data_IF_804370284265
#
_entry.id   IF_804370284265
#
_cell.length_a   1.000
_cell.length_b   1.000
_cell.length_c   1.000
_cell.angle_alpha   90.00
_cell.angle_beta   90.00
_cell.angle_gamma   90.00
#
_symmetry.space_group_name_H-M   'P 1'
#
loop_
_entity.id
_entity.type
_entity.pdbx_description
1 polymer ?
#
# COMPACT_ATOMS: atom_id res chain seq x y z
N UNK A 1 20.61 -41.35 64.61
CA UNK A 1 19.64 -40.38 63.56
C UNK A 1 20.51 -39.21 63.59
N UNK A 2 20.84 -38.81 62.49
CA UNK A 2 21.62 -37.65 62.19
C UNK A 2 20.91 -36.65 60.62
N UNK A 3 20.25 -36.40 59.87
CA UNK A 3 19.68 -35.65 58.87
C UNK A 3 20.75 -35.37 57.75
N UNK A 4 20.51 -35.83 56.66
CA UNK A 4 21.01 -35.32 55.58
C UNK A 4 21.19 -34.11 55.31
N UNK A 5 21.98 -32.85 55.05
CA UNK A 5 22.59 -31.81 54.67
C UNK A 5 22.04 -31.59 52.91
N UNK A 6 20.94 -30.73 53.18
CA UNK A 6 20.71 -30.20 51.30
C UNK A 6 20.97 -29.27 51.18
N UNK A 7 22.60 -29.19 50.56
CA UNK A 7 23.12 -27.90 50.20
C UNK A 7 24.18 -28.58 49.24
N UNK A 8 24.34 -29.14 47.89
CA UNK A 8 25.29 -29.03 47.00
C UNK A 8 24.62 -29.21 45.81
N UNK A 9 24.50 -27.75 45.06
CA UNK A 9 23.99 -27.98 43.88
C UNK A 9 24.75 -28.04 42.06
N UNK A 10 24.35 -29.30 42.15
CA UNK A 10 25.08 -29.92 41.02
C UNK A 10 25.20 -29.06 39.85
N UNK A 11 25.97 -29.52 39.28
CA UNK A 11 26.38 -28.64 37.56
C UNK A 11 25.10 -28.18 36.85
N UNK A 12 24.81 -26.76 36.81
CA UNK A 12 24.16 -26.16 36.04
C UNK A 12 24.16 -26.26 34.52
N UNK A 13 23.44 -27.72 34.54
CA UNK A 13 24.00 -27.92 32.82
C UNK A 13 22.90 -26.31 32.22
N UNK A 14 23.32 -25.83 31.41
CA UNK A 14 22.83 -24.72 30.34
C UNK A 14 21.44 -25.81 29.41
N UNK A 15 20.28 -25.31 29.77
CA UNK A 15 19.20 -25.65 28.80
C UNK A 15 19.71 -24.43 27.47
N UNK A 16 20.33 -25.15 26.37
CA UNK A 16 20.18 -24.46 25.05
C UNK A 16 18.88 -23.60 25.13
N UNK A 17 19.07 -22.31 24.95
CA UNK A 17 17.80 -21.52 24.52
C UNK A 17 16.64 -22.67 23.22
N UNK A 18 15.81 -22.96 23.62
CA UNK A 18 15.04 -23.38 22.85
C UNK A 18 14.57 -22.15 21.50
N UNK A 19 15.26 -22.25 20.13
CA UNK A 19 14.93 -20.89 19.48
C UNK A 19 13.48 -21.26 19.26
N UNK A 20 12.75 -20.56 19.57
CA UNK A 20 11.28 -20.75 19.27
C UNK A 20 11.66 -20.12 18.00
N UNK A 21 11.56 -21.01 17.01
CA UNK A 21 11.19 -20.73 15.61
C UNK A 21 10.06 -20.36 15.38
N UNK A 22 9.29 -18.78 15.68
CA UNK A 22 8.52 -18.18 15.76
C UNK A 22 8.40 -17.86 13.90
N UNK A 23 8.13 -19.08 12.88
CA UNK A 23 7.91 -19.17 11.31
C UNK A 23 6.35 -18.41 11.81
N UNK A 24 6.29 -16.68 11.42
CA UNK A 24 5.35 -16.37 11.32
C UNK A 24 4.28 -17.07 10.64
N UNK A 25 2.80 -17.96 10.82
CA UNK A 25 2.53 -18.57 9.68
C UNK A 25 1.63 -17.84 8.95
N UNK A 26 2.26 -17.23 7.13
CA UNK A 26 1.30 -16.43 7.19
C UNK A 26 0.11 -16.47 6.58
N UNK A 27 -1.20 -15.94 7.00
CA UNK A 27 -2.25 -16.73 6.29
C UNK A 27 -2.40 -15.56 5.90
N UNK A 28 -2.32 -15.80 4.40
CA UNK A 28 -3.35 -15.29 3.56
C UNK A 28 -4.70 -15.23 3.43
N UNK A 29 -5.50 -14.01 3.32
CA UNK A 29 -7.03 -14.00 3.24
C UNK A 29 -7.08 -13.98 1.81
N UNK A 30 -6.82 -14.97 0.72
CA UNK A 30 -7.51 -14.72 -0.60
C UNK A 30 -8.70 -13.88 -1.02
N UNK A 31 -9.94 -13.82 -0.47
CA UNK A 31 -11.19 -13.19 -0.78
C UNK A 31 -11.07 -11.76 -0.29
N UNK A 32 -10.32 -11.53 0.95
CA UNK A 32 -10.07 -10.14 1.26
C UNK A 32 -9.14 -9.52 0.24
N UNK A 33 -8.18 -9.89 -0.26
CA UNK A 33 -6.94 -9.43 -1.18
C UNK A 33 -7.88 -9.04 -2.45
N UNK A 34 -8.37 -10.13 -2.73
CA UNK A 34 -9.09 -9.81 -4.07
C UNK A 34 -10.72 -8.42 -3.96
N UNK A 35 -10.86 -8.60 -2.78
CA UNK A 35 -11.81 -7.67 -2.26
C UNK A 35 -11.01 -6.07 -2.55
N UNK A 36 -9.82 -6.42 -2.04
CA UNK A 36 -8.81 -4.97 -1.69
C UNK A 36 -8.84 -4.63 -3.40
N UNK A 37 -7.90 -5.53 -4.44
CA UNK A 37 -7.69 -5.10 -5.55
C UNK A 37 -9.20 -4.72 -6.51
N UNK A 38 -10.27 -5.10 -6.03
CA UNK A 38 -11.42 -4.53 -6.75
C UNK A 38 -11.78 -2.98 -6.44
N UNK A 39 -11.78 -3.26 -5.35
CA UNK A 39 -11.53 -1.49 -4.50
C UNK A 39 -10.66 -0.45 -5.07
N UNK A 40 -9.41 -1.01 -5.05
CA UNK A 40 -8.34 -0.56 -6.12
C UNK A 40 -8.51 0.03 -7.70
N UNK A 41 -8.74 -0.99 -8.12
CA UNK A 41 -9.62 -0.50 -9.74
C UNK A 41 -10.55 0.30 -9.86
N UNK A 42 -11.98 0.36 -8.78
CA UNK A 42 -12.70 1.40 -8.67
C UNK A 42 -12.06 2.86 -8.69
N UNK A 43 -11.13 2.80 -7.42
CA UNK A 43 -10.41 4.24 -7.67
C UNK A 43 -9.24 4.64 -8.86
N UNK A 44 -8.71 3.74 -8.95
CA UNK A 44 -7.79 4.01 -10.49
C UNK A 44 -8.71 4.37 -11.55
N UNK A 45 -10.15 3.70 -11.73
CA UNK A 45 -11.03 4.45 -12.72
C UNK A 45 -11.52 5.84 -12.92
N UNK A 46 -12.34 6.36 -10.66
CA UNK A 46 -12.30 7.31 -10.84
C UNK A 46 -11.43 8.12 -10.88
N UNK A 47 -10.22 7.83 -10.43
CA UNK A 47 -8.77 9.44 -11.09
C UNK A 47 -8.83 9.13 -12.39
N UNK A 48 -8.78 8.48 -13.10
CA UNK A 48 -8.92 8.27 -14.99
C UNK A 48 -9.72 9.01 -15.22
N UNK A 49 -11.01 9.27 -14.70
CA UNK A 49 -11.97 9.77 -15.19
C UNK A 49 -12.09 11.70 -14.68
N UNK A 50 -11.75 11.56 -13.40
CA UNK A 50 -11.15 12.98 -12.60
C UNK A 50 -9.87 13.67 -13.62
N UNK A 51 -9.16 13.15 -14.02
CA UNK A 51 -8.23 13.51 -14.71
C UNK A 51 -8.38 13.73 -16.11
N UNK A 52 -9.87 13.19 -17.06
CA UNK A 52 -10.34 13.82 -18.09
C UNK A 52 -10.89 14.83 -18.00
N UNK A 53 -11.77 15.01 -17.01
CA UNK A 53 -13.10 16.15 -16.43
C UNK A 53 -11.67 17.39 -16.65
N UNK A 54 -10.59 16.89 -15.59
CA UNK A 54 -9.80 18.44 -15.62
C UNK A 54 -8.91 18.69 -16.61
N UNK A 55 -9.02 17.66 -17.44
CA UNK A 55 -8.69 18.13 -18.69
C UNK A 55 -9.22 19.08 -19.70
N UNK A 56 -10.57 19.38 -19.23
CA UNK A 56 -11.49 20.59 -19.58
C UNK A 56 -11.44 21.40 -19.71
N UNK A 57 -10.82 21.41 -18.17
CA UNK A 57 -10.80 23.02 -17.39
C UNK A 57 -9.49 24.18 -17.70
N UNK A 58 -8.70 23.04 -18.97
CA UNK A 58 -7.05 23.97 -18.82
C UNK A 58 -7.75 25.10 -20.12
N UNK A 59 -8.74 25.48 -20.55
CA UNK A 59 -9.28 26.56 -20.80
C UNK A 59 -10.06 27.55 -19.61
N UNK A 60 -9.17 28.10 -18.81
CA UNK A 60 -9.48 29.41 -18.20
C UNK A 60 -9.79 30.43 -18.84
N UNK A 61 -11.37 31.38 -19.70
CA UNK A 61 -10.97 32.46 -19.64
C UNK A 61 -10.82 33.49 -18.68
N UNK A 62 -10.00 34.56 -19.02
CA UNK A 62 -10.09 35.70 -17.69
C UNK A 62 -11.64 36.01 -17.98
N UNK A 63 -12.02 36.86 -16.56
CA UNK A 63 -13.42 37.18 -16.45
C UNK A 63 -13.54 38.61 -17.20
N UNK A 64 -12.22 38.74 -17.03
CA UNK A 64 -11.93 40.88 -18.04
C UNK A 64 -10.73 40.79 -18.56
N UNK A 65 -10.43 41.78 -19.27
CA UNK A 65 -9.55 42.15 -19.83
C UNK A 65 -8.08 42.84 -18.63
N UNK A 66 -9.15 43.26 -17.94
CA UNK A 66 -7.46 44.00 -16.83
C UNK A 66 -6.18 42.85 -16.45
N UNK A 67 -5.49 43.29 -16.14
CA UNK A 67 -4.02 42.31 -15.46
C UNK A 67 -4.35 41.46 -14.46
N UNK A 68 -5.33 41.56 -13.53
CA UNK A 68 -6.02 41.38 -12.42
C UNK A 68 -6.45 39.61 -13.00
N UNK A 69 -7.16 39.76 -13.65
CA UNK A 69 -8.28 39.03 -14.21
C UNK A 69 -7.66 37.94 -15.18
N UNK A 70 -6.86 38.65 -15.95
CA UNK A 70 -5.78 37.60 -16.65
C UNK A 70 -4.63 36.75 -16.05
N UNK A 71 -3.83 37.46 -15.04
CA UNK A 71 -3.40 36.49 -14.05
C UNK A 71 -3.80 35.78 -12.84
N UNK A 72 -4.77 35.92 -12.69
CA UNK A 72 -5.77 35.02 -11.90
C UNK A 72 -6.36 33.45 -13.27
N UNK A 73 -7.19 33.68 -14.14
CA UNK A 73 -6.73 32.70 -15.16
C UNK A 73 -5.36 31.69 -15.55
N UNK A 74 -4.29 32.82 -15.29
CA UNK A 74 -3.37 31.71 -15.85
C UNK A 74 -3.12 30.98 -14.27
N UNK A 75 -2.86 31.66 -13.01
CA UNK A 75 -2.74 30.94 -12.09
C UNK A 75 -3.81 29.57 -11.84
N UNK A 76 -5.33 29.79 -12.32
CA UNK A 76 -6.02 28.77 -12.49
C UNK A 76 -5.84 27.86 -13.68
N UNK A 77 -4.89 28.28 -14.33
CA UNK A 77 -4.75 27.02 -15.45
C UNK A 77 -3.26 26.20 -14.85
N UNK A 78 -2.19 26.84 -13.89
CA UNK A 78 -1.28 26.11 -13.33
C UNK A 78 -2.05 25.31 -12.58
N UNK A 79 -2.60 25.44 -11.58
CA UNK A 79 -3.10 24.69 -10.32
C UNK A 79 -3.89 23.68 -11.15
N UNK A 80 -4.27 23.64 -12.10
CA UNK A 80 -5.09 22.98 -12.44
C UNK A 80 -4.25 21.88 -13.86
N UNK A 81 -3.31 22.01 -14.07
CA UNK A 81 -1.50 21.69 -14.78
C UNK A 81 -0.93 20.99 -13.46
N UNK A 82 -1.42 21.47 -12.57
CA UNK A 82 -0.38 20.77 -11.09
C UNK A 82 -1.54 19.22 -10.49
N UNK A 83 -2.79 20.13 -10.15
CA UNK A 83 -3.86 18.91 -10.10
C UNK A 83 -3.47 17.41 -11.03
N UNK A 84 -3.83 17.78 -12.60
CA UNK A 84 -3.27 16.79 -13.08
C UNK A 84 -2.31 15.83 -13.05
N UNK A 85 -1.59 16.02 -12.95
CA UNK A 85 0.27 15.83 -12.76
C UNK A 85 -0.18 14.65 -11.70
N UNK A 86 -0.60 15.65 -10.40
CA UNK A 86 -0.51 14.81 -9.29
C UNK A 86 -1.62 13.78 -9.05
N UNK A 87 -2.86 13.85 -9.85
CA UNK A 87 -3.71 12.71 -10.15
C UNK A 87 -3.32 11.39 -11.06
N UNK A 88 -2.31 11.95 -11.58
CA UNK A 88 -1.50 11.13 -13.11
C UNK A 88 -0.41 10.05 -12.08
N UNK A 89 0.01 10.86 -11.39
CA UNK A 89 1.20 10.09 -10.39
C UNK A 89 0.62 8.85 -9.55
N UNK A 90 -0.34 9.72 -9.18
CA UNK A 90 -0.88 8.99 -7.89
C UNK A 90 -1.97 7.83 -8.50
N UNK A 91 -2.19 7.97 -9.56
CA UNK A 91 -2.78 6.87 -10.77
C UNK A 91 -1.97 5.32 -10.79
N UNK A 92 -0.52 5.86 -11.62
CA UNK A 92 0.48 5.22 -11.27
C UNK A 92 1.00 4.49 -10.13
N UNK A 93 1.16 4.90 -9.01
CA UNK A 93 1.08 4.51 -7.60
C UNK A 93 0.18 3.67 -7.59
N UNK A 94 -0.94 3.24 -7.66
CA UNK A 94 -2.11 2.60 -7.87
C UNK A 94 -1.94 1.28 -8.51
N UNK A 95 -1.80 1.57 -9.90
CA UNK A 95 -1.41 0.42 -10.77
C UNK A 95 -0.35 -0.34 -10.33
N UNK A 96 0.65 0.53 -9.33
CA UNK A 96 1.74 -0.64 -8.92
C UNK A 96 1.28 -1.32 -7.61
N UNK A 97 0.97 -0.32 -6.81
CA UNK A 97 0.57 -0.75 -5.76
C UNK A 97 -0.70 -2.47 -5.86
N UNK A 98 -1.23 -2.43 -7.03
CA UNK A 98 -1.97 -3.03 -7.46
C UNK A 98 -1.35 -4.68 -8.46
N UNK A 99 -0.42 -4.47 -8.70
CA UNK A 99 0.04 -5.46 -9.81
C UNK A 99 1.04 -6.41 -8.85
N UNK A 100 1.42 -4.98 -7.81
CA UNK A 100 2.53 -6.21 -6.83
C UNK A 100 1.62 -6.80 -5.78
N UNK A 101 0.13 -6.41 -5.07
CA UNK A 101 -1.02 -7.54 -4.58
C UNK A 101 -0.89 -8.14 -5.36
N UNK A 102 -1.32 -8.83 -6.87
CA UNK A 102 -1.73 -9.69 -7.77
C UNK A 102 -0.60 -10.37 -7.83
N UNK A 103 0.81 -9.67 -7.89
CA UNK A 103 1.73 -10.91 -7.97
C UNK A 103 2.24 -11.34 -6.32
N UNK A 104 1.78 -10.80 -5.23
CA UNK A 104 2.06 -11.75 -4.14
C UNK A 104 0.64 -12.65 -4.45
N UNK A 105 -0.23 -12.48 -4.64
CA UNK A 105 -1.41 -13.72 -4.53
C UNK A 105 -0.55 -14.91 -5.31
N UNK A 106 -0.13 -14.37 -6.12
CA UNK A 106 0.09 -15.85 -6.96
C UNK A 106 1.11 -16.35 -6.76
N UNK A 107 2.47 -15.80 -5.74
CA UNK A 107 3.10 -16.40 -5.15
C UNK A 107 2.57 -16.95 -4.19
N UNK A 108 1.69 -16.58 -3.09
CA UNK A 108 0.74 -17.31 -2.34
C UNK A 108 0.31 -18.80 -2.93
N UNK A 109 -0.47 -18.30 -3.78
CA UNK A 109 -1.22 -19.79 -4.58
C UNK A 109 -0.19 -20.85 -5.11
N UNK A 110 1.16 -20.63 -5.37
CA UNK A 110 1.89 -21.03 -6.15
C UNK A 110 2.97 -21.71 -5.01
N UNK A 111 2.65 -21.34 -3.45
CA UNK A 111 3.45 -21.68 -2.37
C UNK A 111 2.63 -22.75 -1.30
N UNK A 112 1.17 -22.77 -1.39
CA UNK A 112 0.21 -23.66 -1.14
C UNK A 112 0.31 -24.60 -1.86
N UNK A 113 0.13 -24.57 -3.06
CA UNK A 113 0.07 -25.49 -3.90
C UNK A 113 1.37 -26.78 -3.93
N UNK A 114 2.13 -26.01 -3.54
CA UNK A 114 3.76 -26.93 -3.22
C UNK A 114 4.00 -27.74 -2.09
N UNK A 115 2.79 -27.01 -1.12
CA UNK A 115 2.80 -27.39 0.32
C UNK A 115 1.68 -28.52 0.73
N UNK A 116 0.89 -28.88 -0.11
CA UNK A 116 -0.74 -29.56 -0.21
C UNK A 116 -0.51 -30.91 -0.61
#
# INVERSE_FOLDING_TARGET
>A
MTAPRWDDPGPVVPRSPQSLSYSPVLRVDPERVEGLVGRLEGVIRELAMTEVRLASFMFVAAPGNDEVSRNAARQAVSMFEGARSYLGEWRRQLIEAKEALESQMAGYVSADSRSA
#
